data_IF_864722670215
#
_entry.id   IF_864722670215
#
_cell.length_a   1.000
_cell.length_b   1.000
_cell.length_c   1.000
_cell.angle_alpha   90.00
_cell.angle_beta   90.00
_cell.angle_gamma   90.00
#
_symmetry.space_group_name_H-M   'P 1'
#
loop_
_entity.id
_entity.type
_entity.pdbx_description
1 polymer ?
#
# COMPACT_ATOMS: atom_id res chain seq x y z
N UNK A 1 5.00 3.50 -0.51
CA UNK A 1 6.88 3.34 -0.12
C UNK A 1 7.29 1.99 -0.39
N UNK A 2 8.49 1.90 0.32
CA UNK A 2 8.99 0.20 0.07
C UNK A 2 9.03 -0.68 1.66
N UNK A 3 8.29 0.29 2.74
CA UNK A 3 8.24 -0.76 3.91
C UNK A 3 6.23 -0.65 3.76
N UNK A 4 6.31 -1.49 4.79
CA UNK A 4 4.62 -1.54 5.10
C UNK A 4 3.97 -0.26 6.06
N UNK A 5 3.68 0.33 5.24
CA UNK A 5 2.58 2.00 5.67
C UNK A 5 1.26 1.58 5.60
N UNK A 6 0.88 2.01 5.61
CA UNK A 6 -1.00 2.54 5.45
C UNK A 6 -1.36 3.72 4.94
N UNK A 7 -1.96 4.11 4.01
CA UNK A 7 -2.42 5.75 4.10
C UNK A 7 -3.69 6.11 4.56
N UNK A 8 -3.17 7.81 5.13
CA UNK A 8 -4.72 8.38 5.72
C UNK A 8 -4.59 9.54 4.96
N UNK A 9 -5.00 9.48 3.62
CA UNK A 9 -5.58 10.79 2.74
C UNK A 9 -6.37 11.16 3.34
N UNK A 10 -7.75 10.43 3.49
CA UNK A 10 -8.96 10.75 3.69
C UNK A 10 -9.80 10.03 4.63
N UNK A 11 -10.59 10.42 5.13
CA UNK A 11 -11.34 9.67 6.07
C UNK A 11 -12.27 8.18 5.54
N UNK A 12 -12.75 8.32 4.18
CA UNK A 12 -13.10 8.04 3.09
C UNK A 12 -12.46 7.95 1.87
N UNK A 13 -11.52 7.29 1.11
CA UNK A 13 -11.09 7.18 -0.24
C UNK A 13 -10.70 5.50 -0.41
N UNK A 14 -10.70 5.49 -1.82
CA UNK A 14 -10.28 4.49 -2.18
C UNK A 14 -9.07 4.75 -3.80
N UNK A 15 -8.55 3.53 -3.39
CA UNK A 15 -7.27 3.95 -4.46
C UNK A 15 -7.44 2.82 -5.98
N UNK A 16 -7.24 2.79 -7.12
CA UNK A 16 -7.38 2.34 -8.77
C UNK A 16 -6.07 2.42 -9.15
N UNK A 17 -5.41 1.23 -9.13
CA UNK A 17 -3.80 0.93 -9.58
C UNK A 17 -3.98 -0.26 -10.63
N UNK A 18 -3.61 0.70 -12.06
CA UNK A 18 -3.24 0.15 -13.23
C UNK A 18 -1.71 -0.02 -13.22
N UNK A 19 -1.16 -1.65 -13.68
CA UNK A 19 0.36 -1.60 -14.22
C UNK A 19 0.35 -1.18 -15.81
N UNK A 20 1.32 -0.90 -15.74
CA UNK A 20 1.41 -0.21 -17.29
C UNK A 20 2.69 -0.88 -18.19
N UNK A 21 3.51 -1.86 -16.82
CA UNK A 21 4.37 -2.78 -17.90
C UNK A 21 3.84 -4.08 -16.93
N UNK A 22 5.04 -4.92 -17.31
CA UNK A 22 4.61 -6.41 -17.10
C UNK A 22 5.14 -6.38 -15.31
N UNK A 23 4.65 -6.85 -14.75
CA UNK A 23 5.00 -7.21 -13.01
C UNK A 23 4.90 -8.22 -12.69
N UNK A 24 6.04 -8.84 -12.69
CA UNK A 24 6.69 -10.49 -11.97
C UNK A 24 6.89 -10.06 -10.64
N UNK A 25 7.49 -10.41 -10.05
CA UNK A 25 8.07 -10.98 -8.58
C UNK A 25 9.61 -9.96 -8.63
N UNK A 26 10.25 -9.82 -9.35
CA UNK A 26 11.46 -9.10 -9.73
C UNK A 26 10.84 -7.67 -10.16
N UNK A 27 10.08 -7.34 -10.78
CA UNK A 27 9.78 -5.53 -10.60
C UNK A 27 9.10 -5.38 -9.67
N UNK A 28 9.09 -5.77 -8.21
CA UNK A 28 9.22 -4.67 -7.28
C UNK A 28 7.52 -4.79 -7.12
N UNK A 29 6.22 -6.06 -6.93
CA UNK A 29 5.00 -5.78 -7.10
C UNK A 29 5.00 -5.16 -5.50
N UNK A 30 3.77 -4.79 -5.71
CA UNK A 30 2.66 -4.58 -4.78
C UNK A 30 2.28 -5.39 -3.99
N UNK A 31 2.20 -5.59 -2.48
CA UNK A 31 2.00 -6.25 -2.00
C UNK A 31 0.87 -5.65 -0.44
N UNK A 32 -0.03 -6.43 -0.31
CA UNK A 32 -0.99 -6.06 0.74
C UNK A 32 -1.17 -6.51 2.00
N UNK A 33 -1.77 -6.43 3.46
CA UNK A 33 -2.03 -7.59 4.05
C UNK A 33 -3.26 -7.70 4.19
N UNK A 34 -4.13 -8.71 3.66
CA UNK A 34 -5.73 -8.47 3.74
C UNK A 34 -6.61 -8.72 4.46
N UNK A 35 -7.33 -7.35 5.00
CA UNK A 35 -8.23 -7.18 5.97
C UNK A 35 -8.23 -6.04 7.11
N UNK A 36 -6.55 -5.69 6.62
CA UNK A 36 -5.98 -4.76 7.94
C UNK A 36 -6.44 -2.84 7.63
N UNK A 37 -7.58 -2.93 6.47
CA UNK A 37 -8.38 -1.94 6.71
C UNK A 37 -8.91 -1.41 7.31
N UNK A 38 -9.78 -2.97 8.08
CA UNK A 38 -10.36 -2.89 9.82
C UNK A 38 -10.07 -3.66 10.54
N UNK A 39 -8.87 -4.10 10.31
CA UNK A 39 -8.56 -4.85 11.61
C UNK A 39 -7.27 -4.74 12.27
N UNK A 40 -6.61 -3.39 12.15
CA UNK A 40 -5.49 -2.98 12.49
C UNK A 40 -5.26 -3.09 14.15
N UNK A 41 -4.64 -3.13 15.20
CA UNK A 41 -4.45 -3.48 16.29
C UNK A 41 -4.24 -2.13 16.57
N UNK A 42 -4.91 -1.79 18.23
CA UNK A 42 -4.83 -0.36 19.02
C UNK A 42 -3.41 0.37 18.56
N UNK A 43 -2.20 -0.47 18.95
CA UNK A 43 -1.09 -0.04 19.03
C UNK A 43 -0.80 0.40 17.05
N UNK A 44 -1.01 -0.25 16.14
CA UNK A 44 -0.64 0.23 14.77
C UNK A 44 -1.56 1.36 14.54
N UNK A 45 -2.62 1.59 15.02
CA UNK A 45 -3.51 2.68 14.78
C UNK A 45 -3.30 3.86 15.63
N UNK A 46 -2.32 3.80 16.40
CA UNK A 46 -1.94 4.98 17.66
C UNK A 46 -0.55 5.45 16.78
N UNK A 47 0.48 5.11 16.38
CA UNK A 47 1.46 4.80 15.54
C UNK A 47 1.39 5.78 14.45
N UNK A 48 0.02 5.51 13.73
CA UNK A 48 -0.34 5.90 12.69
C UNK A 48 0.73 5.91 11.36
N UNK A 49 1.03 7.06 10.96
CA UNK A 49 2.26 7.13 9.66
C UNK A 49 3.95 6.35 9.95
N UNK A 50 3.73 6.51 11.66
CA UNK A 50 5.02 5.42 12.67
C UNK A 50 5.26 4.30 12.24
N UNK A 51 4.17 3.80 11.67
CA UNK A 51 4.40 2.19 11.13
C UNK A 51 5.75 1.91 10.36
N UNK A 52 5.71 2.84 9.14
CA UNK A 52 6.48 2.42 8.19
C UNK A 52 7.81 2.64 9.12
N UNK A 53 8.42 2.77 10.27
CA UNK A 53 9.37 2.03 10.85
C UNK A 53 9.83 1.22 11.58
N UNK A 54 8.60 0.47 11.30
CA UNK A 54 8.44 -1.16 11.22
C UNK A 54 9.25 -1.81 10.71
N UNK A 55 9.53 -3.25 11.41
CA UNK A 55 10.08 -4.48 10.66
C UNK A 55 9.23 -4.89 9.71
N UNK A 56 9.29 -5.28 8.43
CA UNK A 56 8.04 -6.27 7.99
C UNK A 56 7.94 -7.50 8.66
N UNK A 57 8.79 -8.05 9.48
CA UNK A 57 8.27 -9.67 9.97
C UNK A 57 7.43 -9.34 11.26
N UNK A 58 8.07 -8.24 11.67
CA UNK A 58 6.90 -7.95 13.16
C UNK A 58 5.50 -7.79 12.83
N UNK A 59 5.24 -6.78 11.34
CA UNK A 59 4.12 -6.47 10.78
C UNK A 59 3.22 -7.65 10.30
N UNK A 60 4.34 -8.84 9.69
CA UNK A 60 3.17 -9.71 8.91
C UNK A 60 3.28 -10.61 10.15
N UNK A 61 4.37 -11.23 11.13
CA UNK A 61 3.74 -11.86 12.31
C UNK A 61 2.90 -11.40 13.36
N UNK A 62 2.67 -10.31 13.16
CA UNK A 62 0.95 -9.70 13.93
C UNK A 62 -0.51 -10.18 13.64
N UNK A 63 -0.25 -10.36 12.14
CA UNK A 63 -1.70 -10.07 10.79
C UNK A 63 -1.91 -11.49 10.13
N UNK A 64 -1.16 -12.73 10.35
CA UNK A 64 -0.70 -13.45 9.45
C UNK A 64 0.01 -13.73 8.23
N UNK A 65 0.86 -14.56 8.08
CA UNK A 65 1.42 -14.75 6.80
C UNK A 65 0.81 -14.73 5.19
N UNK A 66 -0.44 -15.92 6.01
CA UNK A 66 -1.65 -15.84 5.00
C UNK A 66 -2.54 -15.11 4.93
N UNK A 67 -2.52 -13.89 5.20
CA UNK A 67 -3.09 -12.99 4.46
C UNK A 67 -2.38 -11.97 3.81
N UNK A 68 -1.11 -12.16 3.44
CA UNK A 68 -0.29 -11.30 2.56
C UNK A 68 -0.22 -11.75 0.76
N UNK A 69 -0.36 -10.49 0.22
CA UNK A 69 -0.95 -10.74 -1.04
C UNK A 69 0.41 -10.06 -1.63
N UNK A 70 0.44 -10.70 -2.41
CA UNK A 70 1.59 -9.96 -3.50
C UNK A 70 0.33 -9.79 -5.13
N UNK A 71 0.51 -9.16 -5.18
CA UNK A 71 0.05 -8.62 -7.22
C UNK A 71 0.61 -8.59 -8.04
N UNK A 72 1.15 -9.36 -8.72
CA UNK A 72 1.90 -9.83 -9.66
C UNK A 72 0.42 -9.47 -11.34
N UNK A 73 1.08 -9.19 -12.30
CA UNK A 73 -0.08 -9.86 -13.20
C UNK A 73 0.97 -8.76 -14.82
N UNK A 74 0.03 -8.55 -15.96
CA UNK A 74 0.97 -7.91 -17.36
C UNK A 74 0.50 -6.81 -17.19
N UNK A 75 0.73 -6.45 -18.17
CA UNK A 75 0.47 -4.62 -18.72
C UNK A 75 -1.24 -4.49 -18.88
N UNK A 76 -1.58 -3.68 -18.18
CA UNK A 76 -3.18 -3.45 -18.16
C UNK A 76 -3.77 -4.29 -16.90
N UNK A 77 -3.36 -4.83 -16.68
CA UNK A 77 -4.03 -4.92 -15.02
C UNK A 77 -4.57 -4.20 -14.17
N UNK A 78 -5.35 -4.40 -13.81
CA UNK A 78 -6.04 -3.20 -13.04
C UNK A 78 -6.54 -3.80 -11.43
N UNK A 79 -6.22 -3.07 -10.47
CA UNK A 79 -7.10 -3.57 -8.70
C UNK A 79 -7.26 -2.41 -8.19
N UNK A 80 -8.55 -2.52 -7.18
CA UNK A 80 -8.96 -1.38 -6.55
C UNK A 80 -8.50 -1.45 -4.75
N UNK A 81 -8.00 -0.78 -4.49
CA UNK A 81 -7.69 -0.81 -2.94
C UNK A 81 -8.23 0.31 -1.64
N UNK A 82 -7.96 -0.07 -0.88
CA UNK A 82 -8.71 0.82 0.13
C UNK A 82 -6.81 0.49 1.00
N UNK A 83 -6.09 1.53 0.65
CA UNK A 83 -5.36 1.60 1.05
C UNK A 83 -5.00 2.28 2.59
N UNK A 84 -5.70 2.38 3.05
CA UNK A 84 -5.59 1.86 5.03
C UNK A 84 -5.23 0.51 5.05
N UNK A 85 -5.24 -0.38 3.88
CA UNK A 85 -4.45 -1.84 4.35
C UNK A 85 -3.45 -1.46 4.38
N UNK A 86 -2.24 -2.13 5.02
CA UNK A 86 -0.46 -2.15 5.48
C UNK A 86 -0.50 -2.72 4.02
N UNK A 87 0.06 -1.84 3.69
CA UNK A 87 1.08 -2.43 1.83
C UNK A 87 2.19 -1.69 1.61
N UNK A 88 2.47 -2.51 0.46
CA UNK A 88 4.05 -1.65 0.33
C UNK A 88 4.43 -2.14 -1.39
N UNK A 89 5.10 -1.37 -1.84
CA UNK A 89 5.62 -2.38 -2.91
C UNK A 89 6.99 -2.63 -2.92
N UNK A 90 7.68 -3.73 -3.21
CA UNK A 90 9.18 -4.66 -3.13
C UNK A 90 9.76 -3.26 -4.13
N UNK A 91 11.64 -3.51 -3.67
CA UNK A 91 12.33 -2.86 -4.66
C UNK A 91 12.41 -4.02 -6.00
N UNK A 92 12.11 -3.30 -6.90
CA UNK A 92 12.90 -3.67 -8.47
C UNK A 92 14.00 -4.28 -8.14
N UNK A 93 14.54 -5.37 -9.06
CA UNK A 93 15.72 -6.05 -9.29
C UNK A 93 15.98 -6.04 -10.68
N UNK A 94 15.26 -6.58 -11.15
CA UNK A 94 15.92 -6.74 -12.91
C UNK A 94 14.92 -5.78 -13.69
N UNK A 95 13.67 -5.90 -13.25
CA UNK A 95 12.75 -5.20 -14.37
C UNK A 95 11.81 -3.48 -13.68
N UNK A 96 11.58 -2.72 -14.51
CA UNK A 96 10.91 -1.67 -13.97
C UNK A 96 9.11 -1.86 -13.87
N UNK A 97 8.80 -1.40 -12.96
CA UNK A 97 7.48 -1.20 -12.92
C UNK A 97 7.10 -0.38 -12.81
N UNK A 98 6.02 0.49 -14.19
CA UNK A 98 5.34 1.93 -14.22
C UNK A 98 3.99 1.06 -13.75
N UNK A 99 3.87 2.27 -12.65
CA UNK A 99 2.10 2.02 -12.38
C UNK A 99 1.63 3.63 -12.39
N UNK A 100 0.43 2.93 -12.67
CA UNK A 100 -0.73 4.48 -12.87
C UNK A 100 -1.62 4.18 -11.56
N UNK A 101 -2.00 5.15 -10.77
CA UNK A 101 -2.62 5.52 -9.34
C UNK A 101 -3.61 6.74 -9.77
N UNK A 102 -5.05 6.40 -9.10
CA UNK A 102 -6.37 7.03 -9.74
C UNK A 102 -6.76 7.02 -7.83
N UNK A 103 -6.47 7.84 -7.23
CA UNK A 103 -7.35 8.08 -5.89
C UNK A 103 -8.57 9.03 -6.36
N UNK A 104 -9.44 8.68 -5.18
CA UNK A 104 -10.84 9.05 -5.10
C UNK A 104 -11.08 9.56 -3.59
N UNK A 105 -11.20 10.59 -3.28
CA UNK A 105 -11.15 10.81 -1.95
C UNK A 105 -12.66 11.57 -1.65
N UNK A 106 -13.59 11.93 -0.49
CA UNK A 106 -14.71 12.21 -0.23
C UNK A 106 -14.80 13.86 -0.06
N UNK A 107 -13.31 14.49 0.93
CA UNK A 107 -12.81 15.24 1.22
C UNK A 107 -11.53 15.78 -0.04
N UNK A 108 -11.45 17.49 -0.08
CA UNK A 108 -9.83 18.27 -0.58
C UNK A 108 -9.49 18.72 0.96
N UNK A 109 -8.45 17.78 1.95
CA UNK A 109 -8.31 18.50 2.51
C UNK A 109 -6.55 19.53 2.49
N UNK A 110 -6.50 19.61 1.16
CA UNK A 110 -5.44 20.45 0.50
C UNK A 110 -3.97 19.84 1.11
N UNK A 111 -3.18 20.55 -0.35
CA UNK A 111 -1.68 19.08 -0.39
C UNK A 111 -0.87 20.24 1.71
N UNK A 112 -0.72 19.31 2.21
CA UNK A 112 -0.38 19.53 3.48
C UNK A 112 1.55 20.41 3.32
N UNK A 113 1.95 20.38 2.16
CA UNK A 113 3.11 21.13 1.61
C UNK A 113 3.63 22.60 1.35
N UNK A 114 2.08 23.10 1.43
CA UNK A 114 2.35 24.65 1.63
C UNK A 114 2.30 25.03 3.11
N UNK A 115 3.03 24.63 3.68
CA UNK A 115 3.29 25.63 5.34
C UNK A 115 5.20 25.27 5.33
N UNK A 116 5.32 26.54 4.95
CA UNK A 116 7.14 26.81 4.73
C UNK A 116 7.39 27.08 6.05
#
# INVERSE_FOLDING_TARGET
AQVYHYDLDDYRFIKFFFYLTDVDLSAGPHILIRGTHKNKTFFHQLLGLRCASKDDQEIVSCYGADKVVTICGEAGLGFAEDSTCFHKGTLPTSKERLLLQIEYSINSYGEIRELD
#
